data_IF_188228133829
#
_entry.id   IF_188228133829
#
_cell.length_a   1.000
_cell.length_b   1.000
_cell.length_c   1.000
_cell.angle_alpha   90.00
_cell.angle_beta   90.00
_cell.angle_gamma   90.00
#
_symmetry.space_group_name_H-M   'P 1'
#
loop_
_entity.id
_entity.type
_entity.pdbx_description
1 polymer ?
#
# COMPACT_ATOMS: atom_id res chain seq x y z
N UNK A 1 -20.68 -7.20 2.64
CA UNK A 1 -18.77 -6.45 2.70
C UNK A 1 -18.30 -7.62 3.21
N UNK A 2 -17.05 -7.84 3.01
CA UNK A 2 -16.07 -8.28 3.64
C UNK A 2 -14.98 -7.69 4.11
N UNK A 3 -14.43 -7.46 5.51
CA UNK A 3 -13.37 -7.33 5.90
C UNK A 3 -12.91 -7.57 7.33
N UNK A 4 -11.58 -6.92 7.65
CA UNK A 4 -11.30 -7.42 9.09
C UNK A 4 -11.00 -6.03 9.87
N UNK A 5 -11.71 -5.54 10.97
CA UNK A 5 -11.54 -4.38 11.65
C UNK A 5 -9.76 -4.09 12.43
N UNK A 6 -9.66 -5.22 12.83
CA UNK A 6 -8.68 -5.35 12.99
C UNK A 6 -7.36 -5.21 12.08
N UNK A 7 -7.60 -4.84 11.03
CA UNK A 7 -6.31 -4.18 9.86
C UNK A 7 -6.20 -2.92 9.81
N UNK A 8 -5.62 -2.22 9.07
CA UNK A 8 -5.37 -0.70 8.98
C UNK A 8 -6.95 -0.05 8.59
N UNK A 9 -6.45 0.86 10.02
CA UNK A 9 -7.96 2.23 9.67
C UNK A 9 -8.20 2.77 8.72
N UNK A 10 -9.20 3.37 7.67
CA UNK A 10 -9.06 3.89 6.48
C UNK A 10 -7.96 5.23 6.73
N UNK A 11 -7.59 5.73 5.45
CA UNK A 11 -6.17 6.56 5.45
C UNK A 11 -6.93 7.81 5.49
N UNK A 12 -6.81 8.68 6.42
CA UNK A 12 -7.12 9.95 6.94
C UNK A 12 -7.91 10.23 7.43
N UNK A 13 -8.74 8.79 8.05
CA UNK A 13 -10.06 8.65 8.89
C UNK A 13 -10.22 8.24 9.82
N UNK A 14 -11.25 7.89 10.67
CA UNK A 14 -11.50 7.33 11.96
C UNK A 14 -11.93 5.50 11.38
N UNK A 15 -12.23 4.60 12.30
CA UNK A 15 -12.86 3.34 11.80
C UNK A 15 -14.48 4.11 11.54
N UNK A 16 -15.14 3.20 10.93
CA UNK A 16 -16.33 3.31 10.90
C UNK A 16 -17.46 3.30 12.08
N UNK A 17 -17.03 2.51 13.13
CA UNK A 17 -17.56 2.46 14.24
C UNK A 17 -16.80 3.58 15.42
N UNK A 18 -16.29 4.09 14.93
CA UNK A 18 -16.00 5.35 16.04
C UNK A 18 -16.76 6.32 15.53
N UNK A 19 -17.82 6.57 16.98
CA UNK A 19 -19.06 7.83 16.43
C UNK A 19 -18.13 9.41 17.18
N UNK A 20 -18.36 10.02 16.06
CA UNK A 20 -17.38 11.36 16.23
C UNK A 20 -18.09 12.34 17.75
N UNK A 21 -19.54 12.45 17.62
CA UNK A 21 -20.44 12.86 18.51
C UNK A 21 -21.58 12.39 19.03
N UNK A 22 -22.00 12.82 20.43
CA UNK A 22 -23.02 12.23 20.77
C UNK A 22 -24.54 12.73 20.02
N UNK A 23 -24.48 13.27 19.32
CA UNK A 23 -25.53 13.79 18.42
C UNK A 23 -25.38 12.48 16.80
N UNK A 24 -24.40 12.12 16.55
CA UNK A 24 -24.25 11.12 15.23
C UNK A 24 -24.89 9.59 15.93
N UNK A 25 -25.21 9.46 17.18
CA UNK A 25 -26.03 8.05 18.10
C UNK A 25 -27.80 8.30 17.46
N UNK A 26 -27.85 9.60 17.31
CA UNK A 26 -29.00 10.10 16.84
C UNK A 26 -30.05 10.09 15.90
N UNK A 27 -29.12 10.45 14.42
CA UNK A 27 -28.77 10.82 13.23
C UNK A 27 -28.25 9.49 12.12
N UNK A 28 -27.50 9.08 11.90
CA UNK A 28 -27.04 7.91 11.90
C UNK A 28 -27.73 6.91 11.58
N UNK A 29 -28.42 6.34 11.14
CA UNK A 29 -29.26 5.41 10.82
C UNK A 29 -27.75 4.52 10.41
N UNK A 30 -26.95 3.65 10.92
CA UNK A 30 -25.85 3.26 10.18
C UNK A 30 -26.57 1.65 9.25
N UNK A 31 -26.82 2.30 7.84
CA UNK A 31 -27.44 1.06 7.04
C UNK A 31 -26.36 -0.44 7.30
N UNK A 32 -25.51 -0.37 8.57
CA UNK A 32 -25.11 -1.67 8.57
C UNK A 32 -25.52 -2.32 9.39
N UNK A 33 -26.84 -2.09 10.39
CA UNK A 33 -27.97 -2.65 10.96
C UNK A 33 -29.10 -3.46 9.82
N UNK A 34 -28.63 -3.18 8.96
CA UNK A 34 -29.49 -4.24 7.56
C UNK A 34 -29.01 -5.16 7.15
N UNK A 35 -27.84 -5.48 8.04
CA UNK A 35 -27.36 -6.28 7.32
C UNK A 35 -26.50 -7.29 8.83
N UNK A 36 -27.13 -8.84 8.64
CA UNK A 36 -25.80 -9.67 8.89
C UNK A 36 -24.74 -10.37 8.81
N UNK A 37 -23.72 -10.14 10.74
CA UNK A 37 -22.86 -10.76 10.42
C UNK A 37 -22.46 -12.12 10.75
N UNK A 38 -21.67 -11.99 9.39
CA UNK A 38 -20.81 -13.88 9.77
C UNK A 38 -19.29 -13.53 9.82
N UNK A 39 -18.55 -14.50 10.45
CA UNK A 39 -17.43 -14.76 11.73
C UNK A 39 -17.20 -15.79 10.97
N UNK A 40 -15.70 -15.38 9.88
CA UNK A 40 -14.70 -16.64 9.25
C UNK A 40 -13.99 -17.47 10.57
N UNK A 41 -13.81 -17.65 10.95
CA UNK A 41 -13.16 -18.71 12.24
C UNK A 41 -11.70 -19.34 12.14
N UNK A 42 -11.63 -20.07 10.79
CA UNK A 42 -10.65 -20.88 10.32
C UNK A 42 -9.87 -20.14 9.67
N UNK A 43 -8.21 -20.18 10.07
CA UNK A 43 -6.86 -19.83 9.51
C UNK A 43 -6.69 -20.96 8.44
N UNK A 44 -6.59 -20.35 7.33
CA UNK A 44 -6.12 -21.15 5.88
C UNK A 44 -4.74 -20.81 5.55
N UNK A 45 -4.47 -19.52 5.67
CA UNK A 45 -3.10 -18.84 5.01
C UNK A 45 -1.63 -19.71 5.59
N UNK A 46 -2.13 -19.64 6.89
CA UNK A 46 -1.02 -20.38 7.76
C UNK A 46 -1.26 -21.52 8.33
N UNK A 47 -2.64 -22.32 7.44
CA UNK A 47 -2.93 -23.51 8.18
C UNK A 47 -1.73 -24.85 8.66
N UNK A 48 -0.58 -24.68 7.94
CA UNK A 48 0.17 -25.38 8.43
C UNK A 48 1.02 -25.42 9.39
N UNK A 49 0.95 -23.98 10.48
CA UNK A 49 2.03 -23.61 10.90
C UNK A 49 1.21 -22.42 12.37
N UNK A 50 0.31 -23.52 12.86
CA UNK A 50 -0.68 -23.18 13.64
C UNK A 50 -0.04 -22.42 14.80
N UNK A 51 1.22 -22.33 15.23
CA UNK A 51 1.35 -21.68 16.77
C UNK A 51 1.80 -19.99 15.92
N UNK A 52 2.39 -19.63 14.65
CA UNK A 52 2.62 -18.53 13.95
C UNK A 52 1.48 -18.05 13.36
N UNK A 53 0.17 -19.12 13.00
CA UNK A 53 -1.34 -18.22 12.55
C UNK A 53 -1.74 -17.58 13.76
N UNK A 54 -1.56 -18.61 15.58
CA UNK A 54 -2.24 -17.86 16.59
C UNK A 54 -1.31 -16.49 17.15
N UNK A 55 -0.23 -16.47 16.80
CA UNK A 55 0.67 -15.18 17.24
C UNK A 55 0.02 -14.23 16.68
N UNK A 56 0.28 -13.85 14.68
CA UNK A 56 -0.83 -13.23 13.88
C UNK A 56 -2.20 -12.86 14.81
N UNK A 57 -2.80 -13.68 15.03
CA UNK A 57 -4.08 -13.35 15.31
C UNK A 57 -3.86 -12.46 16.63
N UNK A 58 -3.45 -13.09 17.60
CA UNK A 58 -2.60 -11.81 19.00
C UNK A 58 -2.42 -10.61 18.75
N UNK A 59 -1.53 -10.41 17.79
CA UNK A 59 -1.04 -9.14 17.80
C UNK A 59 -1.96 -8.17 16.93
N UNK A 60 -2.82 -9.07 15.97
CA UNK A 60 -3.88 -7.60 15.53
C UNK A 60 -4.96 -7.59 16.57
N UNK A 61 -5.34 -8.56 17.44
CA UNK A 61 -5.93 -8.03 18.58
C UNK A 61 -5.55 -7.40 19.48
N UNK A 62 -4.24 -7.52 19.66
CA UNK A 62 -3.38 -6.78 21.04
C UNK A 62 -3.43 -7.52 22.09
N UNK A 63 -3.43 -8.97 21.98
CA UNK A 63 -3.64 -9.62 22.97
C UNK A 63 -2.52 -10.69 23.01
N UNK A 64 -1.10 -10.61 22.71
CA UNK A 64 0.13 -11.41 22.12
C UNK A 64 0.47 -11.93 24.30
N UNK A 65 0.75 -13.00 23.91
CA UNK A 65 1.75 -13.45 24.85
C UNK A 65 2.88 -13.52 24.47
N UNK A 66 3.94 -13.62 26.29
CA UNK A 66 5.28 -13.97 25.84
C UNK A 66 5.87 -14.57 24.79
N UNK A 67 5.35 -15.98 24.38
CA UNK A 67 5.63 -17.22 23.53
C UNK A 67 5.49 -16.25 22.19
N UNK A 68 4.50 -15.49 21.77
CA UNK A 68 4.22 -14.86 20.60
C UNK A 68 5.23 -13.83 20.27
N UNK A 69 5.56 -12.76 21.34
CA UNK A 69 6.36 -11.86 21.25
C UNK A 69 8.07 -12.92 21.15
N UNK A 70 7.87 -13.50 22.17
CA UNK A 70 9.10 -14.58 21.62
C UNK A 70 9.30 -15.15 20.01
N UNK A 71 8.79 -15.54 19.68
CA UNK A 71 7.93 -16.42 18.18
C UNK A 71 8.75 -15.45 17.42
N UNK A 72 7.84 -14.09 17.43
CA UNK A 72 8.17 -12.69 16.57
C UNK A 72 9.55 -12.22 16.04
N UNK A 73 10.01 -12.06 17.42
CA UNK A 73 11.32 -11.98 17.75
C UNK A 73 12.28 -12.69 17.08
N UNK A 74 12.09 -14.08 16.89
CA UNK A 74 13.09 -15.30 16.70
C UNK A 74 13.47 -15.09 15.47
N UNK A 75 12.15 -14.59 14.34
CA UNK A 75 12.58 -14.42 13.17
C UNK A 75 12.83 -12.64 12.75
N UNK A 76 13.43 -11.77 13.88
CA UNK A 76 14.37 -10.66 13.64
C UNK A 76 15.85 -10.71 13.10
N UNK A 77 15.84 -11.08 11.68
CA UNK A 77 17.41 -11.06 10.92
C UNK A 77 18.04 -9.75 10.71
N UNK A 78 19.58 -9.67 10.56
CA UNK A 78 19.66 -8.53 10.51
C UNK A 78 19.93 -8.32 8.94
N UNK A 79 19.87 -6.52 8.88
CA UNK A 79 19.46 -5.80 7.21
C UNK A 79 20.67 -6.52 6.56
N UNK A 80 21.83 -7.02 6.52
CA UNK A 80 22.83 -7.92 5.62
C UNK A 80 22.17 -9.24 5.39
N UNK A 81 21.76 -10.10 6.32
CA UNK A 81 20.96 -11.03 5.78
C UNK A 81 19.76 -10.83 5.33
N UNK A 82 18.77 -9.82 5.25
CA UNK A 82 17.77 -9.25 4.63
C UNK A 82 18.25 -8.85 3.05
N UNK A 83 19.50 -8.40 2.98
CA UNK A 83 20.04 -8.02 1.68
C UNK A 83 20.33 -9.44 0.37
N UNK A 84 20.49 -10.27 1.38
CA UNK A 84 20.66 -11.66 0.77
C UNK A 84 19.40 -12.32 0.26
N UNK A 85 18.36 -11.94 0.58
CA UNK A 85 17.22 -12.93 0.29
C UNK A 85 16.77 -12.15 -1.32
N UNK A 86 16.93 -13.27 -1.94
CA UNK A 86 16.36 -12.43 -3.19
C UNK A 86 15.10 -12.76 -3.35
N UNK A 87 14.46 -12.00 -4.64
CA UNK A 87 12.92 -12.38 -5.04
C UNK A 87 11.70 -12.20 -4.04
N UNK A 88 12.06 -11.29 -2.47
CA UNK A 88 11.43 -11.58 -1.61
C UNK A 88 10.56 -9.78 -1.82
N UNK A 89 9.31 -9.85 -1.64
CA UNK A 89 8.31 -8.67 -1.29
C UNK A 89 9.01 -7.98 -0.29
N UNK A 90 9.57 -6.67 -0.16
CA UNK A 90 9.77 -5.72 0.98
C UNK A 90 8.84 -4.80 1.49
N UNK A 91 8.03 -4.58 2.42
CA UNK A 91 6.98 -4.27 2.97
C UNK A 91 7.50 -3.03 4.31
N UNK A 92 7.47 -1.96 3.82
CA UNK A 92 7.63 -0.51 4.92
C UNK A 92 7.05 0.09 5.35
N UNK A 93 6.75 0.92 6.24
CA UNK A 93 6.02 2.14 6.79
C UNK A 93 5.36 3.07 5.76
N UNK A 94 6.36 3.86 5.21
CA UNK A 94 6.34 4.58 4.28
C UNK A 94 6.64 4.45 2.77
N UNK A 95 6.12 5.47 2.13
CA UNK A 95 6.48 5.77 0.29
C UNK A 95 7.75 5.83 0.13
N UNK A 96 8.57 6.69 0.89
CA UNK A 96 9.84 7.31 1.12
C UNK A 96 10.46 5.93 0.95
N UNK A 97 10.73 5.31 1.92
CA UNK A 97 11.01 4.27 1.81
C UNK A 97 11.07 2.86 1.19
N UNK A 98 9.90 2.55 0.90
CA UNK A 98 9.53 2.12 -0.98
C UNK A 98 10.70 2.79 -1.88
N UNK A 99 10.78 3.85 -1.97
CA UNK A 99 11.20 4.45 -3.58
C UNK A 99 12.68 4.35 -2.89
N UNK A 100 13.14 4.78 -1.80
CA UNK A 100 14.79 4.19 -1.70
C UNK A 100 14.86 3.22 -2.15
N UNK A 101 14.36 1.82 -1.26
CA UNK A 101 14.54 0.62 -1.79
C UNK A 101 14.85 0.19 -3.12
N UNK A 102 13.45 0.75 -3.82
CA UNK A 102 13.25 0.26 -4.78
C UNK A 102 14.69 0.93 -6.11
N UNK A 103 14.89 1.99 -5.67
CA UNK A 103 16.42 2.70 -6.37
C UNK A 103 17.36 2.16 -6.21
N UNK A 104 17.55 1.53 -4.92
CA UNK A 104 18.92 0.87 -4.72
C UNK A 104 18.72 -0.82 -5.69
N UNK A 105 17.71 -1.46 -5.36
CA UNK A 105 17.61 -2.68 -6.37
C UNK A 105 17.39 -1.88 -7.91
N UNK A 106 16.83 -1.20 -8.18
CA UNK A 106 16.99 -0.94 -9.93
C UNK A 106 18.43 -0.69 -9.70
N UNK A 107 19.41 0.04 -9.25
CA UNK A 107 20.85 0.45 -9.34
C UNK A 107 21.51 -0.69 -9.56
N UNK A 108 21.00 -1.81 -8.21
CA UNK A 108 22.08 -2.84 -8.52
C UNK A 108 21.79 -3.71 -10.14
N UNK A 109 20.59 -3.76 -10.56
CA UNK A 109 20.86 -4.68 -11.98
C UNK A 109 21.27 -4.42 -13.27
N UNK A 110 22.65 -4.94 -13.36
CA UNK A 110 23.57 -4.56 -14.24
C UNK A 110 22.42 -5.20 -16.04
N UNK A 111 21.61 -4.21 -16.00
CA UNK A 111 20.60 -4.78 -17.26
C UNK A 111 20.62 -3.54 -17.85
N UNK A 112 19.97 -3.40 -19.32
CA UNK A 112 19.32 -2.46 -19.98
C UNK A 112 18.13 -2.03 -19.10
N UNK A 113 18.42 -0.83 -19.50
CA UNK A 113 17.49 0.28 -18.55
C UNK A 113 16.93 1.83 -19.60
N UNK A 114 15.89 1.93 -18.82
CA UNK A 114 14.91 2.91 -19.65
C UNK A 114 14.11 3.78 -18.78
N UNK A 115 14.33 5.20 -19.20
CA UNK A 115 13.60 6.29 -18.34
C UNK A 115 12.80 6.98 -19.00
N UNK A 116 11.49 6.93 -18.14
CA UNK A 116 10.10 7.45 -19.07
C UNK A 116 10.21 8.88 -18.07
N UNK A 117 9.91 9.60 -18.70
CA UNK A 117 9.72 10.61 -17.79
C UNK A 117 8.31 11.55 -18.49
N UNK A 118 7.08 11.89 -17.50
CA UNK A 118 5.83 12.50 -17.84
C UNK A 118 6.09 13.65 -18.84
N UNK A 119 4.62 13.77 -19.63
CA UNK A 119 4.33 15.04 -20.37
C UNK A 119 3.95 15.63 -20.13
N UNK A 120 3.55 16.35 -19.10
CA UNK A 120 2.73 17.38 -18.73
C UNK A 120 1.95 18.83 -19.57
N UNK A 121 0.75 19.07 -19.95
CA UNK A 121 0.53 20.16 -20.17
C UNK A 121 -0.79 21.21 -19.82
N UNK A 122 -0.85 22.02 -20.15
CA UNK A 122 -1.94 23.14 -19.16
C UNK A 122 -2.95 23.57 -20.52
N UNK A 123 -4.10 23.09 -20.34
CA UNK A 123 -5.55 23.52 -21.10
C UNK A 123 -5.99 24.90 -21.05
N UNK A 124 -6.54 25.73 -22.02
CA UNK A 124 -7.46 27.15 -21.93
C UNK A 124 -6.82 28.28 -21.69
N UNK A 125 -7.44 29.15 -21.38
CA UNK A 125 -6.92 30.66 -22.09
C UNK A 125 -5.93 31.60 -21.23
N UNK A 126 -5.41 31.09 -20.26
CA UNK A 126 -4.68 31.65 -19.14
C UNK A 126 -3.50 32.31 -20.07
N UNK A 127 -2.75 33.06 -19.18
CA UNK A 127 -1.49 34.15 -19.54
C UNK A 127 -0.81 32.61 -19.35
N UNK A 128 0.71 32.90 -20.09
CA UNK A 128 1.62 31.96 -19.95
C UNK A 128 2.55 31.91 -18.79
N UNK A 129 2.28 32.98 -18.17
CA UNK A 129 2.94 32.78 -16.60
C UNK A 129 2.23 32.36 -15.72
N UNK A 130 0.76 31.91 -15.62
CA UNK A 130 0.12 31.13 -14.70
C UNK A 130 0.51 30.03 -15.49
N UNK A 131 -0.08 29.35 -16.72
CA UNK A 131 0.59 27.95 -17.20
C UNK A 131 1.59 27.43 -16.78
N UNK A 132 3.22 28.03 -16.88
CA UNK A 132 3.75 27.50 -16.37
C UNK A 132 4.39 27.58 -14.86
N UNK A 133 3.24 28.08 -14.18
CA UNK A 133 3.68 28.21 -12.59
C UNK A 133 2.82 26.85 -12.28
N UNK A 134 1.57 26.91 -12.67
CA UNK A 134 0.94 25.62 -12.41
C UNK A 134 1.65 24.22 -12.62
N UNK A 135 2.47 24.09 -13.87
CA UNK A 135 3.06 22.81 -14.34
C UNK A 135 4.37 23.07 -13.34
N UNK A 136 4.84 23.89 -12.93
CA UNK A 136 5.97 23.67 -11.98
C UNK A 136 5.53 23.50 -10.59
N UNK A 137 4.36 23.80 -10.00
CA UNK A 137 3.46 23.25 -9.41
C UNK A 137 3.52 21.99 -8.98
N UNK A 138 2.91 21.24 -10.21
CA UNK A 138 2.92 19.96 -10.28
C UNK A 138 3.92 18.31 -10.17
N UNK A 139 5.26 19.39 -10.83
CA UNK A 139 6.42 18.92 -10.57
C UNK A 139 6.67 18.05 -9.04
N UNK A 140 6.04 19.16 -8.33
CA UNK A 140 6.45 19.00 -6.44
C UNK A 140 5.37 18.27 -6.22
N UNK A 141 4.19 17.34 -6.52
CA UNK A 141 3.48 17.14 -6.20
C UNK A 141 3.62 15.10 -5.93
N UNK A 142 3.09 14.90 -4.90
CA UNK A 142 3.49 12.94 -4.83
C UNK A 142 2.72 12.24 -5.71
N UNK A 143 3.15 10.88 -6.32
CA UNK A 143 2.28 10.31 -7.04
C UNK A 143 0.69 10.24 -6.49
N UNK A 144 0.40 10.43 -5.65
CA UNK A 144 -0.97 10.01 -4.65
C UNK A 144 -1.85 10.77 -5.15
N UNK A 145 -1.10 12.33 -5.28
CA UNK A 145 -1.98 13.43 -5.65
C UNK A 145 -2.10 13.88 -7.62
N UNK A 146 -1.61 12.96 -8.19
CA UNK A 146 -1.28 12.85 -9.82
C UNK A 146 -2.04 12.00 -10.26
N UNK A 147 -3.01 11.06 -9.42
CA UNK A 147 -3.68 10.00 -9.99
C UNK A 147 -3.02 8.51 -10.28
N UNK A 148 -2.38 8.43 -9.47
CA UNK A 148 -0.60 7.11 -10.17
C UNK A 148 0.11 7.61 -10.80
N UNK A 149 -0.26 8.63 -10.87
CA UNK A 149 1.03 9.03 -12.41
C UNK A 149 2.16 9.72 -11.73
N UNK A 150 3.44 9.08 -12.07
CA UNK A 150 4.52 9.37 -11.74
C UNK A 150 5.38 10.53 -12.62
N UNK A 151 6.20 11.42 -12.14
CA UNK A 151 6.29 12.71 -12.83
C UNK A 151 8.31 11.73 -13.98
N UNK A 152 8.61 10.61 -13.24
CA UNK A 152 9.69 9.82 -13.85
C UNK A 152 9.57 8.68 -13.29
N UNK A 153 9.69 7.78 -14.24
CA UNK A 153 9.71 6.17 -13.98
C UNK A 153 11.48 5.73 -14.68
N UNK A 154 11.63 5.06 -14.02
CA UNK A 154 13.04 4.31 -14.42
C UNK A 154 13.00 3.17 -14.18
N UNK A 155 13.17 2.41 -15.73
CA UNK A 155 12.74 0.56 -15.95
C UNK A 155 14.14 -0.07 -15.88
N UNK A 156 14.03 -1.27 -15.62
CA UNK A 156 15.25 -1.97 -16.41
C UNK A 156 15.07 -3.71 -16.48
N UNK A 157 15.18 -4.00 -17.25
CA UNK A 157 15.30 -5.59 -17.83
C UNK A 157 15.51 -6.36 -16.74
N UNK A 158 13.96 -7.06 -16.50
CA UNK A 158 14.38 -7.75 -15.42
C UNK A 158 13.45 -7.42 -13.79
N UNK A 159 13.78 -6.31 -13.73
CA UNK A 159 12.99 -5.32 -12.70
C UNK A 159 11.49 -5.73 -12.36
N UNK A 160 10.90 -6.25 -11.49
CA UNK A 160 9.57 -6.31 -11.23
C UNK A 160 8.85 -4.76 -11.12
N UNK A 161 7.62 -4.95 -11.24
CA UNK A 161 6.66 -3.73 -11.65
C UNK A 161 5.23 -4.37 -10.88
N UNK A 162 4.95 -3.03 -10.20
CA UNK A 162 3.23 -3.10 -10.22
C UNK A 162 2.47 -1.63 -11.17
N UNK A 163 1.51 -2.05 -11.53
CA UNK A 163 0.81 -1.41 -11.85
C UNK A 163 -0.38 -0.42 -11.06
N UNK A 164 -0.06 1.23 -11.67
CA UNK A 164 -0.85 2.08 -10.23
C UNK A 164 -1.98 2.51 -10.98
N UNK A 165 -2.37 2.42 -12.22
CA UNK A 165 -3.77 2.84 -12.60
C UNK A 165 -4.43 1.08 -13.38
N UNK A 166 -5.95 1.56 -13.38
CA UNK A 166 -6.62 0.52 -14.29
C UNK A 166 -6.21 0.77 -16.01
N UNK A 167 -5.50 0.28 -16.51
CA UNK A 167 -5.63 0.52 -17.87
C UNK A 167 -6.57 -0.32 -18.93
N UNK A 168 -6.89 -1.33 -18.53
CA UNK A 168 -7.60 -2.63 -19.33
C UNK A 168 -8.16 -3.14 -18.40
N UNK A 169 -9.19 -2.98 -17.61
CA UNK A 169 -9.82 -4.31 -16.73
C UNK A 169 -10.49 -5.79 -17.34
N UNK A 170 -10.63 -5.93 -18.71
CA UNK A 170 -11.07 -6.78 -18.79
C UNK A 170 -9.56 -7.89 -19.31
N UNK A 171 -8.66 -7.11 -19.53
CA UNK A 171 -7.80 -8.28 -19.52
C UNK A 171 -6.66 -8.35 -18.46
N UNK A 172 -7.00 -7.79 -17.35
CA UNK A 172 -6.28 -7.93 -16.04
C UNK A 172 -5.40 -6.89 -15.71
N UNK A 173 -4.98 -5.79 -16.59
CA UNK A 173 -4.20 -4.72 -16.27
C UNK A 173 -5.04 -3.53 -15.56
N UNK A 174 -4.87 -4.07 -14.28
CA UNK A 174 -5.87 -3.54 -13.02
C UNK A 174 -4.35 -2.65 -12.06
N UNK A 175 -5.10 -1.79 -11.15
CA UNK A 175 -3.99 -1.24 -10.43
C UNK A 175 -4.26 -2.60 -8.98
N UNK A 176 -2.52 -2.48 -8.77
CA UNK A 176 -1.92 -3.71 -8.58
C UNK A 176 -1.86 -4.93 -8.69
N UNK A 177 -1.76 -5.31 -10.10
CA UNK A 177 -1.50 -5.81 -11.54
C UNK A 177 0.10 -6.17 -10.93
N UNK A 178 0.84 -6.98 -10.90
CA UNK A 178 2.62 -7.43 -10.73
C UNK A 178 3.35 -8.18 -11.64
N UNK A 179 4.36 -8.18 -12.65
CA UNK A 179 4.90 -8.38 -13.21
C UNK A 179 6.28 -8.57 -13.01
#
# INVERSE_FOLDING_TARGET
VLGDFNQLRPVGDKYIFQFNNSYNALVDSPLWSLFELFELTEIVRQKDDKTFAIALSNIAKGTMTDEDIHLLKSRIVSTESLEMVEDSIRIFRSNAEVDAYNTKVLASLNTEGATANAYDFCTGDGLASLKEKVLNNVKNLKTTETYGLPLRIDLKVGAKYMLTVNSDTENGLVNGACG
#
